data_IF_925337491241
#
_entry.id   IF_925337491241
#
_cell.length_a   1.000
_cell.length_b   1.000
_cell.length_c   1.000
_cell.angle_alpha   90.00
_cell.angle_beta   90.00
_cell.angle_gamma   90.00
#
_symmetry.space_group_name_H-M   'P 1'
#
loop_
_entity.id
_entity.type
_entity.pdbx_description
1 polymer ?
#
# COMPACT_ATOMS: atom_id res chain seq x y z
N UNK A 1 -5.00 -13.40 0.90
CA UNK A 1 -4.72 -13.32 2.39
C UNK A 1 -5.47 -12.27 3.06
N UNK A 2 -6.40 -12.26 3.43
CA UNK A 2 -7.44 -10.87 4.45
C UNK A 2 -6.78 -10.43 5.60
N UNK A 3 -6.61 -9.48 6.28
CA UNK A 3 -6.28 -9.07 7.59
C UNK A 3 -7.00 -8.12 7.77
N UNK A 4 -7.53 -7.67 8.58
CA UNK A 4 -8.57 -6.43 8.97
C UNK A 4 -7.38 -5.46 9.99
N UNK A 5 -8.14 -4.31 9.72
CA UNK A 5 -7.41 -3.39 10.53
C UNK A 5 -7.11 -3.62 12.16
N UNK A 6 -6.67 -2.99 12.28
CA UNK A 6 -5.98 -3.33 14.13
C UNK A 6 -5.33 -4.78 14.40
N UNK A 7 -4.86 -5.70 13.35
CA UNK A 7 -4.18 -6.65 13.62
C UNK A 7 -2.52 -6.26 13.96
N UNK A 8 -2.03 -6.92 14.74
CA UNK A 8 -0.67 -6.52 15.09
C UNK A 8 0.33 -7.30 14.11
N UNK A 9 0.68 -6.66 13.17
CA UNK A 9 1.79 -7.79 11.92
C UNK A 9 2.85 -6.73 12.32
N UNK A 10 3.57 -6.01 13.40
CA UNK A 10 5.24 -4.99 13.50
C UNK A 10 6.23 -5.62 13.59
N UNK A 11 5.72 -7.45 14.05
CA UNK A 11 6.51 -8.34 14.03
C UNK A 11 6.99 -9.29 12.89
N UNK A 12 5.74 -9.03 11.99
CA UNK A 12 5.55 -10.29 11.00
C UNK A 12 6.50 -10.29 9.57
N UNK A 13 7.12 -10.89 8.79
CA UNK A 13 7.50 -11.07 7.76
C UNK A 13 6.89 -11.64 7.06
N UNK A 14 6.35 -11.22 5.83
CA UNK A 14 4.79 -11.45 4.56
C UNK A 14 5.35 -11.35 3.36
N UNK A 15 5.44 -12.76 2.92
CA UNK A 15 6.21 -12.90 1.13
C UNK A 15 4.71 -13.06 0.39
N UNK A 16 5.03 -12.12 -0.23
CA UNK A 16 3.41 -12.75 -1.56
C UNK A 16 4.00 -13.00 -2.72
N UNK A 17 3.98 -13.98 -3.28
CA UNK A 17 4.30 -15.17 -4.36
C UNK A 17 3.62 -14.24 -5.82
N UNK A 18 4.03 -14.83 -6.53
CA UNK A 18 3.63 -14.23 -8.13
C UNK A 18 2.18 -14.32 -8.59
N UNK A 19 1.46 -13.42 -8.71
CA UNK A 19 -0.05 -13.85 -8.77
C UNK A 19 -0.76 -13.73 -7.38
N UNK A 20 -0.22 -14.28 -6.03
CA UNK A 20 -0.55 -14.12 -4.80
C UNK A 20 -0.94 -12.83 -4.41
N UNK A 21 -1.84 -12.29 -4.03
CA UNK A 21 -2.79 -11.33 -2.97
C UNK A 21 -2.21 -10.94 -1.57
N UNK A 22 -2.35 -9.95 -1.06
CA UNK A 22 -2.62 -9.92 0.07
C UNK A 22 -3.31 -8.70 0.04
N UNK A 23 -4.33 -8.78 1.13
CA UNK A 23 -5.49 -7.29 1.61
C UNK A 23 -4.97 -7.24 2.94
N UNK A 24 -4.66 -5.87 3.10
CA UNK A 24 -5.29 -5.31 4.42
C UNK A 24 -6.43 -4.49 4.72
N UNK A 25 -7.42 -4.47 5.17
CA UNK A 25 -9.47 -4.20 5.20
C UNK A 25 -8.71 -3.69 6.30
N UNK A 26 -8.85 -1.77 5.83
CA UNK A 26 -9.45 -0.87 6.55
C UNK A 26 -11.06 -0.32 6.01
N UNK A 27 -11.71 -0.78 5.49
CA UNK A 27 -13.30 -0.40 5.02
C UNK A 27 -14.11 0.27 6.09
N UNK A 28 -13.57 -0.26 7.30
CA UNK A 28 -14.68 -0.01 7.97
C UNK A 28 -14.07 1.18 9.00
N UNK A 29 -13.11 1.46 8.99
CA UNK A 29 -12.44 2.75 9.93
C UNK A 29 -13.05 4.36 9.49
N UNK A 30 -13.78 4.95 10.32
CA UNK A 30 -14.03 6.19 10.45
C UNK A 30 -13.18 7.35 10.38
N UNK A 31 -13.30 8.42 9.64
CA UNK A 31 -12.45 9.79 9.31
C UNK A 31 -11.27 9.56 8.01
N UNK A 32 -10.76 10.37 7.86
CA UNK A 32 -9.89 10.84 7.04
C UNK A 32 -8.43 10.41 6.54
N UNK A 33 -8.32 9.18 7.47
CA UNK A 33 -7.07 8.59 7.86
C UNK A 33 -6.80 7.42 7.63
N UNK A 34 -6.30 6.35 7.78
CA UNK A 34 -6.04 5.25 8.08
C UNK A 34 -4.39 4.63 7.69
N UNK A 35 -4.28 4.06 8.57
CA UNK A 35 -2.51 3.41 8.70
C UNK A 35 -2.36 1.92 8.89
N UNK A 36 -1.95 1.37 8.33
CA UNK A 36 -1.45 -0.23 8.35
C UNK A 36 -0.11 -0.09 8.88
N UNK A 37 0.44 -1.29 9.51
CA UNK A 37 1.66 -1.19 10.36
C UNK A 37 1.76 -2.56 10.16
N UNK A 38 2.64 -3.33 9.12
CA UNK A 38 3.48 -4.29 9.14
C UNK A 38 4.99 -4.27 9.48
N UNK A 39 5.34 -5.30 9.63
CA UNK A 39 7.11 -5.93 9.58
C UNK A 39 7.91 -5.71 8.51
N UNK A 40 7.94 -6.79 8.08
CA UNK A 40 8.80 -6.93 6.53
C UNK A 40 7.51 -7.65 5.53
N UNK A 41 8.09 -7.18 4.10
CA UNK A 41 6.88 -7.25 2.96
C UNK A 41 7.85 -7.72 1.97
N UNK A 42 7.77 -8.41 1.36
CA UNK A 42 9.03 -9.12 0.00
C UNK A 42 7.48 -9.51 -1.19
N UNK A 43 7.49 -8.59 -2.08
CA UNK A 43 7.23 -9.15 -3.33
C UNK A 43 7.65 -9.37 -4.01
N UNK A 44 7.36 -10.79 -4.52
CA UNK A 44 7.53 -11.63 -5.67
C UNK A 44 7.06 -11.90 -6.83
N UNK A 45 6.55 -10.58 -7.48
CA UNK A 45 5.12 -10.28 -8.72
C UNK A 45 4.28 -10.16 -8.09
N UNK A 46 4.07 -10.71 -6.59
CA UNK A 46 2.24 -10.14 -5.78
C UNK A 46 1.98 -8.82 -5.74
N UNK A 47 0.47 -8.92 -5.53
CA UNK A 47 -0.04 -7.54 -4.98
C UNK A 47 -0.52 -7.55 -3.69
N UNK A 48 0.17 -6.02 -2.73
CA UNK A 48 -0.74 -5.92 -1.85
C UNK A 48 -1.69 -4.83 -2.10
N UNK A 49 -3.18 -5.48 -1.41
CA UNK A 49 -4.13 -4.45 -1.81
C UNK A 49 -4.27 -3.51 -0.17
N UNK A 50 -4.41 -2.34 -0.53
CA UNK A 50 -5.04 -1.38 0.95
C UNK A 50 -6.45 -1.06 0.54
N UNK A 51 -7.29 -1.31 1.37
CA UNK A 51 -8.78 -1.20 1.03
C UNK A 51 -9.03 0.07 2.35
N UNK A 52 -9.69 0.75 1.81
CA UNK A 52 -10.29 1.98 2.89
C UNK A 52 -11.82 2.48 2.53
N UNK A 53 -12.13 3.09 3.34
CA UNK A 53 -13.49 3.80 2.54
C UNK A 53 -13.17 5.10 2.30
N UNK A 54 -13.81 5.94 2.98
CA UNK A 54 -13.99 7.65 2.54
C UNK A 54 -12.48 8.23 3.07
N UNK A 55 -11.27 7.24 3.43
CA UNK A 55 -10.34 7.80 3.63
C UNK A 55 -9.39 8.27 2.56
N UNK A 56 -8.91 9.64 3.10
CA UNK A 56 -7.97 11.10 2.09
C UNK A 56 -6.24 10.50 2.60
N UNK A 57 -5.85 10.08 3.81
CA UNK A 57 -4.84 9.97 4.05
C UNK A 57 -4.74 8.42 4.37
N UNK A 58 -4.15 7.51 3.45
CA UNK A 58 -3.73 6.16 3.80
C UNK A 58 -2.38 6.02 3.71
N UNK A 59 -1.56 5.50 5.19
CA UNK A 59 -0.16 5.40 5.35
C UNK A 59 -0.37 3.62 5.15
N UNK A 60 0.89 2.95 4.91
CA UNK A 60 1.46 2.33 4.95
C UNK A 60 2.68 2.14 6.01
N UNK A 61 3.01 2.20 6.90
CA UNK A 61 4.29 1.75 7.89
C UNK A 61 4.25 0.38 8.12
N UNK A 62 6.44 0.52 7.04
CA UNK A 62 6.68 -0.87 7.02
C UNK A 62 7.89 -0.72 7.78
N UNK A 63 8.74 -1.90 8.37
CA UNK A 63 10.41 -1.90 8.81
C UNK A 63 10.52 -2.11 7.39
N UNK A 64 10.22 -2.93 6.39
CA UNK A 64 11.42 -2.98 5.08
C UNK A 64 9.98 -3.29 4.31
N UNK A 65 9.92 -2.78 3.04
CA UNK A 65 9.08 -3.32 1.85
C UNK A 65 10.38 -3.86 0.62
N UNK A 66 10.34 -4.88 -0.04
CA UNK A 66 10.93 -5.42 -0.80
C UNK A 66 10.72 -5.92 -1.88
N UNK A 67 11.16 -6.04 -3.31
CA UNK A 67 11.33 -6.95 -4.45
C UNK A 67 10.46 -6.29 -5.34
N UNK A 68 9.53 -7.56 -6.37
CA UNK A 68 8.86 -6.73 -7.49
C UNK A 68 7.24 -7.07 -7.12
N UNK A 69 6.59 -5.95 -7.68
CA UNK A 69 5.03 -6.44 -7.66
C UNK A 69 4.07 -4.96 -7.19
N UNK A 70 3.23 -4.99 -7.18
CA UNK A 70 2.40 -3.81 -6.70
C UNK A 70 1.83 -3.54 -5.58
N UNK A 71 1.44 -2.19 -5.21
CA UNK A 71 0.86 -1.77 -4.12
C UNK A 71 -0.32 -1.21 -5.08
N UNK A 72 -2.03 -1.68 -4.48
CA UNK A 72 -3.33 -1.29 -4.99
C UNK A 72 -3.85 -0.47 -3.86
N UNK A 73 -3.88 0.55 -3.64
CA UNK A 73 -5.00 1.11 -3.07
C UNK A 73 -6.68 1.08 -3.55
N UNK A 74 -7.59 0.63 -3.24
CA UNK A 74 -8.72 0.41 -2.77
C UNK A 74 -9.64 1.92 -2.08
N UNK A 75 -10.08 2.23 -2.36
CA UNK A 75 -10.97 3.73 -1.60
C UNK A 75 -12.09 4.39 -2.12
N UNK A 76 -13.17 4.62 -0.80
CA UNK A 76 -14.47 5.03 -1.68
C UNK A 76 -14.51 6.58 -1.53
N UNK A 77 -13.27 7.10 -1.21
CA UNK A 77 -13.23 8.70 -1.23
C UNK A 77 -13.93 9.35 -2.63
N UNK A 78 -14.69 10.61 -2.31
CA UNK A 78 -14.70 11.02 -3.14
C UNK A 78 -13.92 11.72 -4.51
N UNK A 79 -13.04 12.56 -4.22
CA UNK A 79 -11.82 12.62 -4.74
C UNK A 79 -10.90 11.51 -3.86
N UNK A 80 -10.06 11.59 -5.82
CA UNK A 80 -8.85 10.82 -5.60
C UNK A 80 -7.32 10.81 -6.19
N UNK A 81 -6.43 11.27 -5.25
CA UNK A 81 -5.45 11.88 -5.95
C UNK A 81 -3.93 10.53 -5.26
N UNK A 82 -2.67 10.67 -5.92
CA UNK A 82 -1.68 10.04 -5.68
C UNK A 82 -1.25 10.19 -4.15
N UNK A 83 -1.34 11.50 -3.91
CA UNK A 83 -1.28 11.89 -2.65
C UNK A 83 -1.64 11.19 -1.36
N UNK A 84 -2.36 10.65 -1.53
CA UNK A 84 -3.65 9.74 -0.28
C UNK A 84 -3.03 8.93 0.09
N UNK A 85 -2.22 7.94 -0.86
CA UNK A 85 -0.52 7.04 -0.23
C UNK A 85 0.69 7.60 -0.07
N UNK A 86 1.39 7.16 1.26
CA UNK A 86 2.37 7.50 2.02
C UNK A 86 3.03 6.06 2.16
N UNK A 87 4.36 5.63 1.64
CA UNK A 87 4.75 4.16 2.12
C UNK A 87 5.66 4.78 3.44
N UNK A 88 6.18 4.53 4.34
CA UNK A 88 7.33 5.05 5.83
C UNK A 88 8.15 3.49 5.86
N UNK A 89 9.26 3.50 6.12
CA UNK A 89 10.09 2.44 5.86
C UNK A 89 11.13 2.07 4.83
N UNK A 90 11.96 1.28 5.14
CA UNK A 90 12.67 0.87 3.91
C UNK A 90 12.33 0.71 2.95
N UNK A 91 12.45 0.92 1.63
CA UNK A 91 11.61 0.64 0.12
C UNK A 91 12.99 0.47 -0.88
N UNK A 92 12.85 -0.95 -1.24
CA UNK A 92 13.59 -1.05 -2.44
C UNK A 92 13.39 -2.39 -3.45
N UNK A 93 13.81 -1.98 -4.87
CA UNK A 93 13.87 -3.16 -5.98
C UNK A 93 12.28 -2.13 -6.71
N UNK A 94 11.70 -2.97 -7.34
CA UNK A 94 10.62 -2.28 -8.86
C UNK A 94 8.95 -2.53 -8.22
N UNK A 95 8.74 -1.42 -7.43
CA UNK A 95 7.32 -1.69 -7.17
C UNK A 95 6.26 0.01 -7.66
N UNK A 96 5.40 -1.25 -8.09
CA UNK A 96 4.46 0.23 -8.40
C UNK A 96 2.98 0.28 -8.01
N UNK A 97 2.34 1.47 -7.90
CA UNK A 97 1.31 1.92 -7.05
C UNK A 97 0.35 2.33 -7.93
N UNK A 98 -1.10 1.79 -7.70
CA UNK A 98 -2.11 1.53 -8.02
C UNK A 98 -3.26 2.29 -7.53
N UNK A 99 -4.46 3.46 -8.16
CA UNK A 99 -5.39 4.01 -6.80
C UNK A 99 -6.41 3.37 -7.81
N UNK A 100 -7.58 3.19 -7.00
CA UNK A 100 -8.85 2.45 -7.35
C UNK A 100 -9.99 2.88 -7.01
N UNK A 101 -10.95 3.19 -7.44
CA UNK A 101 -12.22 2.74 -6.77
C UNK A 101 -12.60 2.21 -6.26
N UNK A 102 -14.01 2.15 -5.42
CA UNK A 102 -14.19 0.69 -5.21
C UNK A 102 -15.16 -0.43 -6.19
N UNK A 103 -15.17 0.44 -7.12
CA UNK A 103 -15.31 -0.93 -8.00
C UNK A 103 -14.25 -1.29 -8.92
N UNK A 104 -12.63 -1.32 -8.58
CA UNK A 104 -11.53 -1.19 -8.80
C UNK A 104 -11.09 -0.87 -10.06
N UNK A 105 -12.02 0.43 -10.65
CA UNK A 105 -11.39 1.11 -12.14
C UNK A 105 -10.21 1.70 -11.69
N UNK A 106 -8.79 1.30 -12.43
CA UNK A 106 -7.95 2.20 -11.82
C UNK A 106 -7.98 3.99 -12.25
N UNK A 107 -7.75 4.64 -11.12
CA UNK A 107 -8.05 6.25 -11.32
C UNK A 107 -7.12 7.05 -11.49
N UNK A 108 -5.66 6.63 -10.78
CA UNK A 108 -4.14 6.98 -11.38
C UNK A 108 -3.50 5.67 -11.36
N UNK A 109 -3.27 6.54 -13.03
CA UNK A 109 -1.75 5.00 -13.46
C UNK A 109 -0.72 4.78 -12.81
N UNK A 110 -0.26 3.62 -12.96
CA UNK A 110 1.06 3.33 -12.11
C UNK A 110 2.19 4.13 -11.99
N UNK A 111 2.49 4.56 -10.30
CA UNK A 111 3.32 5.00 -10.22
C UNK A 111 4.36 4.41 -9.75
N UNK A 112 5.58 4.80 -9.78
CA UNK A 112 6.50 3.89 -9.19
C UNK A 112 7.27 4.42 -7.66
N UNK A 113 6.61 3.66 -6.93
CA UNK A 113 7.50 3.81 -5.47
C UNK A 113 9.08 4.02 -5.86
N UNK A 114 9.77 4.98 -4.79
CA UNK A 114 10.60 5.35 -5.43
C UNK A 114 11.66 5.53 -3.76
N UNK A 115 12.25 4.78 -3.23
CA UNK A 115 12.85 5.23 -2.08
C UNK A 115 13.36 6.81 -1.58
N UNK A 116 13.43 7.17 -0.76
CA UNK A 116 13.18 8.83 -0.36
C UNK A 116 15.43 8.78 -0.05
N UNK A 117 16.08 9.87 -0.03
CA UNK A 117 17.51 10.16 0.47
C UNK A 117 17.85 9.38 1.28
N UNK A 118 17.03 9.40 2.51
CA UNK A 118 17.40 9.18 3.29
C UNK A 118 16.55 7.24 3.97
N UNK A 119 16.32 7.05 2.91
CA UNK A 119 16.07 5.59 2.91
C UNK A 119 14.50 4.83 3.88
N UNK A 120 14.45 6.24 4.74
CA UNK A 120 13.51 5.70 5.47
C UNK A 120 11.49 6.10 5.00
N UNK A 121 12.00 6.61 3.73
CA UNK A 121 10.28 6.72 3.15
C UNK A 121 10.54 6.12 1.68
N UNK A 122 9.25 6.63 1.06
CA UNK A 122 9.15 6.07 -0.69
C UNK A 122 8.44 7.66 -0.63
N UNK A 123 8.61 7.92 -2.15
CA UNK A 123 8.11 8.96 -2.76
C UNK A 123 7.15 8.46 -4.09
N UNK A 124 5.74 8.59 -4.40
CA UNK A 124 5.06 8.40 -5.85
C UNK A 124 6.12 9.13 -6.76
N UNK A 125 7.18 8.46 -7.95
CA UNK A 125 7.01 9.28 -9.32
C UNK A 125 6.33 8.74 -10.57
N UNK A 126 5.77 9.27 -11.42
CA UNK A 126 5.67 8.70 -12.81
C UNK A 126 6.49 7.95 -13.24
N UNK A 127 5.84 6.34 -13.71
CA UNK A 127 6.28 5.74 -14.13
C UNK A 127 7.05 6.00 -15.53
#
# INVERSE_FOLDING_TARGET
MIIGYGADLQQSTITVQQGGVLILDGSTVKGDSVTFSVGNINLNGGKLWLITGAATHVQLKVKRLRGEGAICLQTSAKEISPDFINVKGEVTGDIHVEITDASRQTLCNALKLQPDEDGIGATLQPA
#
